data_IF_194325268850
#
_entry.id   IF_194325268850
#
_cell.length_a   1.000
_cell.length_b   1.000
_cell.length_c   1.000
_cell.angle_alpha   90.00
_cell.angle_beta   90.00
_cell.angle_gamma   90.00
#
_symmetry.space_group_name_H-M   'P 1'
#
loop_
_entity.id
_entity.type
_entity.pdbx_description
1 polymer ?
#
# COMPACT_ATOMS: atom_id res chain seq x y z
N UNK A 1 -0.17 17.17 11.98
CA UNK A 1 0.53 15.67 11.59
C UNK A 1 -0.72 15.04 12.47
N UNK A 2 -0.49 14.78 13.58
CA UNK A 2 -0.97 13.60 14.47
C UNK A 2 -2.21 13.91 14.83
N UNK A 3 -3.04 14.63 15.02
CA UNK A 3 -4.73 14.69 14.66
C UNK A 3 -5.20 14.68 13.65
N UNK A 4 -4.46 14.60 12.60
CA UNK A 4 -4.77 14.08 10.83
C UNK A 4 -5.17 12.64 11.06
N UNK A 5 -4.24 12.15 11.42
CA UNK A 5 -4.42 10.66 11.44
C UNK A 5 -4.64 9.87 12.94
N UNK A 6 -5.44 10.89 13.43
CA UNK A 6 -6.32 10.41 14.49
C UNK A 6 -5.54 9.78 15.80
N UNK A 7 -3.95 9.85 16.02
CA UNK A 7 -2.87 9.96 16.83
C UNK A 7 -2.21 10.77 17.86
N UNK A 8 -2.89 11.36 17.84
CA UNK A 8 -2.33 12.64 18.67
C UNK A 8 -2.59 11.87 20.40
N UNK A 9 -3.15 10.95 20.78
CA UNK A 9 -3.14 10.40 21.77
C UNK A 9 -1.74 9.57 22.56
N UNK A 10 -0.93 9.09 21.12
CA UNK A 10 0.31 8.83 21.45
C UNK A 10 1.61 10.21 21.48
N UNK A 11 1.34 11.54 21.22
CA UNK A 11 2.29 12.34 21.49
C UNK A 11 3.61 12.21 22.71
N UNK A 12 2.59 11.61 23.64
CA UNK A 12 3.63 11.54 25.16
C UNK A 12 3.95 10.62 25.45
N UNK A 13 3.36 9.76 24.48
CA UNK A 13 3.81 7.82 24.67
C UNK A 13 5.40 7.70 24.74
N UNK A 14 6.01 7.31 25.25
CA UNK A 14 7.07 6.56 24.66
C UNK A 14 7.08 5.75 23.43
N UNK A 15 7.60 5.98 22.60
CA UNK A 15 7.54 5.24 20.85
C UNK A 15 8.32 3.73 21.22
N UNK A 16 8.75 3.26 22.07
CA UNK A 16 9.13 2.00 22.45
C UNK A 16 7.61 1.17 23.14
N UNK A 17 6.76 1.76 23.71
CA UNK A 17 5.97 1.21 24.32
C UNK A 17 4.68 1.31 23.28
N UNK A 18 4.59 2.15 22.00
CA UNK A 18 3.63 1.81 21.01
C UNK A 18 3.47 0.46 20.49
N UNK A 19 2.45 0.14 19.96
CA UNK A 19 2.40 -1.24 19.26
C UNK A 19 2.94 -0.95 17.97
N UNK A 20 2.80 -1.99 17.00
CA UNK A 20 3.60 -1.97 15.96
C UNK A 20 2.71 -0.89 14.67
N UNK A 21 1.49 -1.03 15.02
CA UNK A 21 0.51 -0.41 14.07
C UNK A 21 0.59 1.39 14.26
N UNK A 22 0.57 1.25 15.51
CA UNK A 22 0.99 2.74 16.57
C UNK A 22 1.96 3.26 15.53
N UNK A 23 3.14 2.96 15.98
CA UNK A 23 4.34 2.90 15.62
C UNK A 23 4.30 3.69 14.35
N UNK A 24 3.58 2.64 13.13
CA UNK A 24 3.94 2.81 11.71
C UNK A 24 3.09 4.25 11.25
N UNK A 25 1.73 4.39 12.26
CA UNK A 25 1.16 5.75 11.94
C UNK A 25 1.71 6.83 12.34
N UNK A 26 2.68 6.83 13.56
CA UNK A 26 3.45 7.65 14.24
C UNK A 26 4.68 8.22 13.46
N UNK A 27 5.46 7.31 11.82
CA UNK A 27 6.06 7.27 11.19
C UNK A 27 5.49 7.76 10.54
N UNK A 28 4.10 7.74 10.14
CA UNK A 28 3.43 8.38 8.94
C UNK A 28 3.26 9.91 8.99
N UNK A 29 2.97 10.48 10.10
CA UNK A 29 2.73 11.20 11.29
C UNK A 29 4.06 12.28 10.83
N UNK A 30 5.46 12.16 11.18
CA UNK A 30 6.34 12.50 10.62
C UNK A 30 7.08 12.53 8.94
N UNK A 31 6.42 12.08 8.19
CA UNK A 31 6.15 11.80 6.83
C UNK A 31 5.41 13.13 6.65
N UNK A 32 4.40 13.43 7.11
CA UNK A 32 3.69 14.67 6.75
C UNK A 32 4.28 15.59 7.21
N UNK A 33 4.85 15.94 7.85
CA UNK A 33 5.38 17.04 8.93
C UNK A 33 7.23 17.30 8.00
N UNK A 34 7.32 16.74 6.92
CA UNK A 34 8.34 16.92 6.33
C UNK A 34 7.82 18.03 4.90
N UNK A 35 6.85 17.88 4.67
CA UNK A 35 6.09 18.59 3.44
C UNK A 35 6.91 17.48 2.37
N UNK A 36 7.46 16.96 2.19
CA UNK A 36 7.77 16.56 0.99
C UNK A 36 6.79 16.26 -0.25
N UNK A 37 6.94 16.79 -1.64
CA UNK A 37 5.84 16.40 -2.42
C UNK A 37 6.09 14.52 -2.98
N UNK A 38 6.62 14.35 -2.42
CA UNK A 38 7.28 12.81 -3.04
C UNK A 38 7.51 11.86 -1.62
N UNK A 39 6.18 11.00 -1.41
CA UNK A 39 6.86 9.87 -0.07
C UNK A 39 7.05 8.80 -0.67
N UNK A 40 8.60 7.91 -0.23
CA UNK A 40 9.14 6.77 -0.61
C UNK A 40 8.66 5.91 0.75
N UNK A 41 8.24 5.23 0.61
CA UNK A 41 7.76 4.00 1.64
C UNK A 41 7.89 2.76 1.60
N UNK A 42 8.73 2.11 2.01
CA UNK A 42 9.55 0.49 1.88
C UNK A 42 8.71 0.08 2.73
N UNK A 43 7.72 -0.84 2.75
CA UNK A 43 7.32 -2.44 3.63
C UNK A 43 6.96 -1.62 4.53
N UNK A 44 5.64 -0.51 4.43
CA UNK A 44 5.09 0.13 5.44
C UNK A 44 3.90 -0.69 5.89
N UNK A 45 3.69 -1.03 5.77
CA UNK A 45 2.35 -2.65 5.95
C UNK A 45 3.13 -3.84 6.93
N UNK A 46 4.83 -4.10 7.05
CA UNK A 46 4.93 -5.29 7.60
C UNK A 46 5.21 -5.68 8.64
N UNK A 47 5.48 -6.83 9.21
CA UNK A 47 4.81 -7.55 10.25
C UNK A 47 3.53 -7.00 11.05
N UNK A 48 2.30 -6.09 10.37
CA UNK A 48 0.99 -5.87 11.06
C UNK A 48 0.12 -7.51 10.75
N UNK A 49 -1.11 -6.75 11.70
CA UNK A 49 -2.36 -7.80 11.24
C UNK A 49 -2.95 -7.42 9.61
N UNK A 50 -3.64 -8.06 9.89
CA UNK A 50 -4.84 -7.67 8.44
C UNK A 50 -5.62 -6.23 8.50
N UNK A 51 -5.91 -6.28 9.96
CA UNK A 51 -7.04 -4.71 9.96
C UNK A 51 -6.06 -3.96 10.22
N UNK A 52 -5.00 -3.95 10.77
CA UNK A 52 -3.86 -2.76 11.13
C UNK A 52 -3.31 -2.41 9.35
N UNK A 53 -2.98 -3.35 8.82
CA UNK A 53 -2.54 -3.42 7.07
C UNK A 53 -3.49 -2.37 6.54
N UNK A 54 -4.62 -3.10 6.59
CA UNK A 54 -5.93 -2.02 5.61
C UNK A 54 -5.86 -0.28 6.34
N UNK A 55 -5.93 -0.21 7.64
CA UNK A 55 -5.99 1.06 8.32
C UNK A 55 -4.53 2.19 7.87
N UNK A 56 -3.02 1.06 8.35
CA UNK A 56 -2.14 1.94 7.67
C UNK A 56 -2.32 2.58 5.78
N UNK A 57 -2.48 1.51 5.02
CA UNK A 57 -2.51 1.55 3.29
C UNK A 57 -3.85 2.60 3.46
N UNK A 58 -4.77 2.73 3.72
CA UNK A 58 -6.22 3.54 4.21
C UNK A 58 -5.41 5.36 3.95
N UNK A 59 -4.99 5.45 5.01
CA UNK A 59 -4.02 6.61 5.54
C UNK A 59 -3.45 6.91 4.89
N UNK A 60 -2.28 5.94 4.76
CA UNK A 60 -1.39 6.59 2.80
C UNK A 60 -2.33 7.26 1.70
N UNK A 61 -3.19 6.28 1.00
CA UNK A 61 -3.88 6.62 0.13
C UNK A 61 -4.34 8.17 0.31
N UNK A 62 -5.30 8.14 1.69
CA UNK A 62 -5.95 8.92 1.84
C UNK A 62 -5.22 10.30 1.50
N UNK A 63 -3.41 10.68 2.45
CA UNK A 63 -3.07 11.49 2.68
C UNK A 63 -2.10 12.01 1.14
N UNK A 64 -1.99 11.17 0.89
CA UNK A 64 -1.43 11.14 -0.40
C UNK A 64 -2.64 12.07 -1.69
N UNK A 65 -4.08 11.64 -1.48
CA UNK A 65 -5.21 11.80 -2.31
C UNK A 65 -5.31 13.75 -1.99
N UNK A 66 -5.63 13.86 -0.84
CA UNK A 66 -5.50 15.24 0.00
C UNK A 66 -4.54 16.10 -0.41
N UNK A 67 -3.49 15.87 0.03
CA UNK A 67 -2.25 16.81 -0.17
C UNK A 67 -1.64 16.79 -1.58
N UNK A 68 -2.40 16.32 -2.65
CA UNK A 68 -1.64 16.07 -3.98
C UNK A 68 -0.10 15.94 -4.24
N UNK A 69 0.25 14.47 -3.57
CA UNK A 69 1.81 14.32 -3.56
C UNK A 69 1.79 12.82 -4.07
N UNK A 70 3.07 12.37 -4.81
CA UNK A 70 3.29 11.10 -5.42
C UNK A 70 3.68 10.38 -4.04
N UNK A 71 3.23 9.15 -4.32
CA UNK A 71 3.72 8.35 -3.72
C UNK A 71 4.21 6.98 -4.15
N UNK A 72 5.46 6.38 -4.02
CA UNK A 72 5.92 5.12 -4.35
C UNK A 72 6.05 4.33 -2.75
N UNK A 73 5.39 3.15 -3.03
CA UNK A 73 5.38 2.40 -1.57
C UNK A 73 6.11 0.86 -2.65
N UNK A 74 7.12 0.14 -1.75
CA UNK A 74 6.95 -1.36 -1.95
C UNK A 74 5.60 -2.06 -0.78
N UNK A 75 5.22 -3.39 -1.43
CA UNK A 75 4.39 -4.22 -1.10
C UNK A 75 4.13 -5.80 -1.39
N UNK A 76 4.55 -6.53 -0.56
CA UNK A 76 4.51 -7.92 -1.09
C UNK A 76 3.02 -8.50 -1.26
N UNK A 77 2.17 -8.41 -0.92
CA UNK A 77 1.02 -8.35 -0.97
C UNK A 77 0.29 -7.95 -2.62
N UNK A 78 0.14 -8.65 -3.75
CA UNK A 78 -0.84 -8.07 -4.47
C UNK A 78 -2.17 -7.94 -4.32
N UNK A 79 -2.76 -8.33 -3.68
CA UNK A 79 -4.10 -7.68 -3.14
C UNK A 79 -4.17 -6.48 -2.56
N UNK A 80 -3.28 -5.91 -1.52
CA UNK A 80 -3.14 -5.02 -1.16
C UNK A 80 -2.95 -3.90 -1.82
N UNK A 81 -1.65 -4.20 -2.92
CA UNK A 81 -1.31 -3.50 -4.02
C UNK A 81 -2.47 -2.70 -5.15
N UNK A 82 -3.33 -3.88 -5.23
CA UNK A 82 -4.20 -3.85 -6.25
C UNK A 82 -5.15 -2.66 -5.59
N UNK A 83 -5.51 -2.74 -4.45
CA UNK A 83 -6.61 -1.81 -3.67
C UNK A 83 -6.24 -0.80 -3.01
N UNK A 84 -5.19 -0.83 -2.91
CA UNK A 84 -4.33 0.59 -2.89
C UNK A 84 -3.63 1.83 -3.39
N UNK A 85 -3.24 1.25 -4.35
CA UNK A 85 -2.41 1.40 -5.58
C UNK A 85 -2.53 2.02 -6.76
N UNK A 86 -2.50 2.87 -7.38
CA UNK A 86 -2.97 3.52 -8.78
C UNK A 86 -2.57 2.79 -9.64
N UNK A 87 -0.85 2.79 -9.60
CA UNK A 87 -0.26 1.70 -10.70
C UNK A 87 0.76 0.79 -10.28
N UNK A 88 1.27 0.27 -10.66
CA UNK A 88 1.51 -1.16 -10.11
C UNK A 88 3.30 -1.40 -10.98
N UNK A 89 4.05 -1.67 -10.35
CA UNK A 89 5.15 -1.73 -11.23
C UNK A 89 5.71 -3.41 -10.58
N UNK A 90 6.13 -4.12 -11.29
CA UNK A 90 6.52 -5.54 -11.25
C UNK A 90 7.74 -5.89 -10.69
N UNK A 91 8.33 -5.68 -10.57
CA UNK A 91 9.58 -6.53 -9.95
C UNK A 91 10.18 -7.76 -9.98
N UNK A 92 10.93 -8.65 -10.74
CA UNK A 92 11.67 -9.37 -10.53
C UNK A 92 12.77 -10.03 -10.83
N UNK A 93 13.78 -10.22 -9.78
CA UNK A 93 15.33 -10.42 -9.82
C UNK A 93 16.17 -8.97 -10.53
N UNK A 94 15.27 -8.23 -9.35
CA UNK A 94 16.46 -6.33 -10.25
C UNK A 94 15.53 -5.84 -11.18
N UNK A 95 14.65 -6.37 -12.14
CA UNK A 95 14.00 -5.78 -13.19
C UNK A 95 12.54 -5.67 -12.87
N UNK A 96 12.01 -4.49 -13.91
CA UNK A 96 10.71 -4.34 -13.99
C UNK A 96 10.42 -5.22 -15.21
N UNK A 97 9.68 -6.09 -15.22
CA UNK A 97 8.87 -7.14 -15.98
C UNK A 97 7.30 -6.76 -16.35
N UNK A 98 6.90 -5.81 -15.90
CA UNK A 98 5.65 -5.35 -16.15
C UNK A 98 5.21 -4.34 -15.64
N UNK A 99 4.00 -3.94 -16.06
CA UNK A 99 3.43 -2.64 -15.54
C UNK A 99 1.65 -2.33 -15.50
N UNK A 100 1.02 -1.92 -14.55
CA UNK A 100 -0.45 -1.69 -14.62
C UNK A 100 -0.47 -0.48 -13.98
N UNK A 101 -2.01 0.15 -14.71
CA UNK A 101 -2.49 1.51 -14.61
C UNK A 101 -3.96 0.56 -14.04
N UNK A 102 -4.01 0.73 -12.75
CA UNK A 102 -5.30 -0.24 -12.03
C UNK A 102 -6.60 0.65 -12.18
N UNK A 103 -6.62 2.16 -12.50
CA UNK A 103 -7.75 3.07 -13.17
C UNK A 103 -8.57 2.66 -14.38
N UNK A 104 -7.48 1.81 -15.36
CA UNK A 104 -7.58 1.39 -16.62
C UNK A 104 -7.74 0.07 -17.19
N UNK A 105 -7.09 -0.44 -16.16
CA UNK A 105 -6.93 -2.34 -15.94
C UNK A 105 -7.96 -3.25 -16.24
N UNK A 106 -8.30 -4.02 -17.02
CA UNK A 106 -9.16 -4.81 -16.62
C UNK A 106 -8.87 -6.35 -16.36
N UNK A 107 -9.70 -7.32 -16.32
CA UNK A 107 -9.31 -8.37 -14.91
C UNK A 107 -8.39 -8.98 -15.97
N UNK A 108 -8.59 -9.14 -17.65
CA UNK A 108 -7.09 -10.30 -18.40
C UNK A 108 -6.02 -9.50 -18.30
N UNK A 109 -5.95 -8.42 -18.62
CA UNK A 109 -4.68 -7.85 -18.56
C UNK A 109 -3.85 -7.73 -17.06
N UNK A 110 -4.67 -7.43 -15.14
CA UNK A 110 -4.33 -7.81 -14.30
C UNK A 110 -3.89 -9.50 -14.19
N UNK A 111 -4.49 -10.36 -14.98
CA UNK A 111 -4.57 -11.90 -14.59
C UNK A 111 -3.06 -12.20 -15.24
N UNK A 112 -2.72 -11.48 -16.49
CA UNK A 112 -1.61 -11.26 -17.30
C UNK A 112 -0.34 -11.06 -17.09
N UNK A 113 -0.52 -9.83 -16.38
CA UNK A 113 0.49 -9.18 -15.71
C UNK A 113 1.58 -9.77 -14.47
N UNK A 114 0.26 -10.19 -13.59
CA UNK A 114 0.43 -10.89 -12.40
C UNK A 114 0.97 -11.73 -12.63
N UNK A 115 0.35 -12.45 -13.51
CA UNK A 115 0.65 -14.06 -13.84
C UNK A 115 2.97 -13.88 -13.99
N UNK A 116 3.42 -13.02 -14.40
CA UNK A 116 4.83 -12.82 -15.19
C UNK A 116 5.51 -13.07 -13.65
N UNK A 117 4.82 -12.70 -11.92
CA UNK A 117 5.55 -12.91 -11.06
C UNK A 117 4.90 -14.41 -9.98
N UNK A 118 3.87 -14.32 -10.47
CA UNK A 118 3.68 -15.29 -9.65
C UNK A 118 2.71 -16.81 -10.27
N UNK A 119 3.28 -16.91 -11.47
CA UNK A 119 2.77 -18.20 -12.43
C UNK A 119 1.33 -18.36 -12.13
N UNK A 120 0.85 -19.61 -12.27
CA UNK A 120 -0.48 -19.46 -12.47
C UNK A 120 -1.74 -19.04 -11.15
N UNK A 121 -2.06 -18.18 -11.58
CA UNK A 121 -3.40 -17.55 -10.83
C UNK A 121 -4.80 -17.04 -11.00
N UNK A 122 -5.07 -16.97 -10.41
CA UNK A 122 -6.59 -16.44 -10.85
C UNK A 122 -7.32 -15.14 -10.50
N UNK A 123 -7.69 -14.24 -11.46
CA UNK A 123 -7.74 -12.81 -10.95
C UNK A 123 -9.52 -12.70 -10.99
N UNK A 124 -9.97 -12.49 -9.58
CA UNK A 124 -11.88 -12.25 -9.41
C UNK A 124 -11.98 -10.80 -9.49
N UNK A 125 -12.59 -10.28 -10.42
CA UNK A 125 -13.26 -8.77 -10.33
C UNK A 125 -14.64 -9.10 -9.61
N UNK A 126 -14.64 -7.77 -8.69
CA UNK A 126 -16.09 -7.54 -8.14
C UNK A 126 -16.22 -5.98 -7.85
N UNK A 127 -17.07 -5.56 -8.75
CA UNK A 127 -17.29 -4.17 -8.78
C UNK A 127 -16.20 -3.32 -8.44
N UNK A 128 -15.56 -3.47 -9.83
CA UNK A 128 -13.85 -2.72 -10.17
C UNK A 128 -13.14 -3.15 -8.91
N UNK A 129 -13.35 -3.73 -8.42
CA UNK A 129 -11.67 -4.34 -7.58
C UNK A 129 -11.51 -6.17 -7.74
N UNK A 130 -10.22 -6.26 -7.77
CA UNK A 130 -9.58 -7.38 -8.63
C UNK A 130 -9.00 -7.46 -7.23
N UNK A 131 -9.19 -9.33 -7.22
CA UNK A 131 -8.31 -10.48 -5.64
C UNK A 131 -7.78 -11.05 -6.95
N UNK A 132 -6.58 -11.41 -5.98
CA UNK A 132 -6.29 -12.96 -6.63
C UNK A 132 -6.27 -14.14 -5.95
N UNK A 133 -6.51 -15.03 -6.24
CA UNK A 133 -6.14 -16.46 -6.34
C UNK A 133 -5.55 -17.31 -6.90
N UNK A 134 -5.26 -18.38 -6.31
CA UNK A 134 -4.28 -19.39 -6.41
C UNK A 134 -5.46 -20.36 -7.12
N UNK A 135 -4.95 -20.91 -8.70
CA UNK A 135 -5.19 -21.85 -9.49
C UNK A 135 -4.36 -23.12 -8.53
N UNK A 136 -5.82 -24.02 -8.64
CA UNK A 136 -4.73 -25.42 -7.92
C UNK A 136 -4.39 -26.46 -9.54
#
# INVERSE_FOLDING_TARGET
>A
AMQRLNCAEFAEKDFGALSQGQRQIVILARCIVQDSPVMLMDEPDSALDFLNRHMVLSKISELIKEENKAGLITLHDPNFAMAYCDRLFMLKQGNIVGELDMRAANRDEVQQKLSLIYGNIDIVENNGSFLMGRVK
#
